data_IF_252008772132
#
_entry.id   IF_252008772132
#
_cell.length_a   1.000
_cell.length_b   1.000
_cell.length_c   1.000
_cell.angle_alpha   90.00
_cell.angle_beta   90.00
_cell.angle_gamma   90.00
#
_symmetry.space_group_name_H-M   'P 1'
#
loop_
_entity.id
_entity.type
_entity.pdbx_description
1 polymer ?
#
# COMPACT_ATOMS: atom_id res chain seq x y z
N UNK A 1 -20.68 -0.26 -4.61
CA UNK A 1 -19.85 -0.35 -5.92
C UNK A 1 -19.76 0.98 -6.35
N UNK A 2 -19.03 1.42 -6.91
CA UNK A 2 -18.79 2.75 -7.89
C UNK A 2 -18.88 2.73 -9.36
N UNK A 3 -18.66 1.53 -9.76
CA UNK A 3 -18.88 1.38 -10.84
C UNK A 3 -20.39 1.45 -11.63
N UNK A 4 -20.66 2.23 -13.02
CA UNK A 4 -21.99 2.43 -13.74
C UNK A 4 -22.30 1.04 -13.96
N UNK A 5 -23.77 1.12 -13.71
CA UNK A 5 -24.59 0.00 -14.12
C UNK A 5 -24.30 -0.45 -15.62
N UNK A 6 -25.13 -1.54 -15.93
CA UNK A 6 -25.31 -1.64 -17.87
C UNK A 6 -25.75 -0.85 -18.55
N UNK A 7 -26.78 -0.45 -17.58
CA UNK A 7 -27.51 0.83 -18.50
C UNK A 7 -26.97 1.96 -17.89
N UNK A 8 -26.50 2.69 -17.25
CA UNK A 8 -25.78 3.50 -17.50
C UNK A 8 -24.51 3.43 -18.28
N UNK A 9 -23.44 2.82 -18.34
CA UNK A 9 -22.83 2.28 -19.67
C UNK A 9 -23.20 2.79 -20.98
N UNK A 10 -24.60 1.78 -21.05
CA UNK A 10 -25.04 1.58 -22.34
C UNK A 10 -25.85 3.37 -22.63
N UNK A 11 -26.56 4.00 -21.76
CA UNK A 11 -26.94 5.61 -22.06
C UNK A 11 -25.57 6.42 -22.35
N UNK A 12 -24.32 5.82 -21.26
CA UNK A 12 -23.42 6.73 -21.70
C UNK A 12 -22.66 6.74 -23.79
N UNK A 13 -22.62 5.26 -23.82
CA UNK A 13 -22.28 5.03 -25.17
C UNK A 13 -23.18 5.26 -26.20
N UNK A 14 -24.10 5.17 -26.26
CA UNK A 14 -25.13 6.13 -27.11
C UNK A 14 -25.30 7.32 -26.93
N UNK A 15 -24.94 7.63 -26.20
CA UNK A 15 -24.53 9.72 -26.02
C UNK A 15 -23.55 10.20 -27.31
N UNK A 16 -22.38 9.01 -27.00
CA UNK A 16 -21.07 9.57 -27.59
C UNK A 16 -21.21 8.94 -29.16
N UNK A 17 -21.69 7.61 -29.38
CA UNK A 17 -21.84 7.26 -30.67
C UNK A 17 -22.72 7.98 -31.54
N UNK A 18 -23.70 8.77 -30.73
CA UNK A 18 -24.64 10.18 -31.17
C UNK A 18 -23.73 11.24 -31.47
N UNK A 19 -22.37 11.13 -31.38
CA UNK A 19 -21.50 12.26 -31.38
C UNK A 19 -21.65 13.11 -30.44
N UNK A 20 -22.18 13.35 -29.24
CA UNK A 20 -22.53 13.73 -28.13
C UNK A 20 -23.11 14.81 -27.33
N UNK A 21 -24.71 14.90 -28.32
CA UNK A 21 -25.32 15.92 -28.57
C UNK A 21 -25.38 16.65 -27.17
N UNK A 22 -25.22 17.98 -26.90
CA UNK A 22 -24.88 18.81 -25.91
C UNK A 22 -26.12 18.52 -24.75
N UNK A 23 -27.48 18.18 -25.65
CA UNK A 23 -28.69 18.30 -24.83
C UNK A 23 -29.04 19.87 -24.93
N UNK A 24 -30.27 20.08 -24.95
CA UNK A 24 -31.35 21.63 -24.52
C UNK A 24 -31.13 22.03 -22.85
N UNK A 25 -30.88 23.51 -22.95
CA UNK A 25 -30.97 24.25 -21.94
C UNK A 25 -29.30 25.01 -21.47
N UNK A 26 -29.67 25.54 -20.18
CA UNK A 26 -28.26 26.17 -20.09
C UNK A 26 -27.42 25.15 -19.26
N UNK A 27 -26.03 25.19 -19.51
CA UNK A 27 -25.23 24.27 -19.00
C UNK A 27 -25.33 24.18 -17.43
N UNK A 28 -26.14 22.81 -16.48
CA UNK A 28 -26.52 22.87 -15.34
C UNK A 28 -24.97 22.99 -13.95
N UNK A 29 -23.93 22.80 -14.84
CA UNK A 29 -22.87 22.90 -14.04
C UNK A 29 -22.04 24.15 -14.41
N UNK A 30 -22.42 24.88 -15.47
CA UNK A 30 -21.70 26.16 -15.65
C UNK A 30 -22.49 27.19 -14.86
N UNK A 31 -23.79 26.81 -14.23
CA UNK A 31 -24.52 27.61 -13.53
C UNK A 31 -24.01 27.47 -11.68
N UNK A 32 -23.57 26.53 -11.34
CA UNK A 32 -23.02 25.98 -10.04
C UNK A 32 -21.48 26.22 -9.91
N UNK A 33 -20.78 27.51 -9.33
CA UNK A 33 -19.76 27.00 -9.14
C UNK A 33 -19.53 26.90 -7.61
N UNK A 34 -19.26 25.21 -7.64
CA UNK A 34 -18.79 24.77 -6.56
C UNK A 34 -17.63 25.06 -6.13
N UNK A 35 -17.07 25.72 -5.54
CA UNK A 35 -15.59 25.81 -4.94
C UNK A 35 -15.34 24.73 -3.91
N UNK A 36 -15.04 23.65 -3.97
CA UNK A 36 -14.78 22.83 -3.05
C UNK A 36 -14.23 23.32 -2.16
N UNK A 37 -14.59 22.36 -1.06
CA UNK A 37 -14.37 23.01 0.60
C UNK A 37 -12.41 22.65 0.43
N UNK A 38 -11.91 23.53 1.15
CA UNK A 38 -10.66 23.09 1.78
C UNK A 38 -10.22 21.94 1.98
N UNK A 39 -11.02 21.75 3.31
CA UNK A 39 -11.00 20.25 4.01
C UNK A 39 -11.92 19.54 3.83
N UNK A 40 -12.91 18.78 2.87
CA UNK A 40 -13.96 17.88 2.91
C UNK A 40 -14.84 17.55 4.03
N UNK A 41 -13.88 17.35 5.33
CA UNK A 41 -14.61 16.95 6.16
C UNK A 41 -15.05 18.43 7.66
N UNK A 42 -14.29 19.17 7.39
CA UNK A 42 -14.68 20.92 8.01
C UNK A 42 -13.11 21.42 8.21
N UNK A 43 -13.29 21.92 9.67
CA UNK A 43 -12.31 22.33 10.42
C UNK A 43 -11.40 21.44 10.59
N UNK A 44 -10.08 21.30 10.36
CA UNK A 44 -9.15 19.95 10.91
C UNK A 44 -8.78 20.20 12.45
N UNK A 45 -8.46 18.96 13.39
CA UNK A 45 -7.94 19.37 15.07
C UNK A 45 -6.79 19.49 14.79
N UNK A 46 -5.71 18.93 13.99
CA UNK A 46 -4.76 19.16 13.55
C UNK A 46 -4.21 19.14 12.55
N UNK A 47 -3.17 20.31 11.62
CA UNK A 47 -2.81 19.80 10.50
C UNK A 47 -1.30 19.56 10.34
N UNK A 48 -0.82 18.84 9.86
CA UNK A 48 1.03 18.62 9.77
C UNK A 48 1.52 18.65 8.37
N UNK A 49 2.34 19.55 8.51
CA UNK A 49 3.21 20.37 7.46
C UNK A 49 3.86 19.69 6.97
N UNK A 50 3.72 18.78 5.45
CA UNK A 50 5.09 17.71 5.30
C UNK A 50 6.19 18.43 4.45
N UNK A 51 7.30 18.42 4.72
CA UNK A 51 8.19 19.18 4.51
C UNK A 51 8.69 19.25 3.42
N UNK A 52 8.85 20.01 2.74
CA UNK A 52 8.60 20.69 1.22
C UNK A 52 9.82 19.99 0.36
N UNK A 53 9.38 19.74 -0.97
CA UNK A 53 10.23 19.28 -1.62
C UNK A 53 9.95 19.75 -3.32
N UNK A 54 11.62 19.75 -3.77
CA UNK A 54 11.42 20.44 -5.23
C UNK A 54 11.24 19.27 -6.30
N UNK A 55 10.02 18.91 -6.49
CA UNK A 55 10.31 18.06 -8.21
C UNK A 55 10.47 18.18 -9.04
N UNK A 56 11.67 17.90 -9.74
CA UNK A 56 12.51 18.14 -10.99
C UNK A 56 11.61 18.19 -11.62
N UNK A 57 11.23 18.84 -13.26
CA UNK A 57 10.82 18.59 -14.57
C UNK A 57 10.54 17.49 -15.22
N UNK A 58 11.66 16.68 -14.96
CA UNK A 58 11.98 15.46 -15.29
C UNK A 58 12.47 14.36 -14.69
N UNK A 59 12.52 13.26 -15.38
CA UNK A 59 13.60 11.84 -14.22
C UNK A 59 12.98 10.97 -13.42
N UNK A 60 13.50 10.15 -13.34
CA UNK A 60 12.87 9.76 -11.81
C UNK A 60 13.83 10.19 -10.63
N UNK A 61 12.41 10.45 -9.81
CA UNK A 61 12.61 10.54 -8.44
C UNK A 61 12.31 9.80 -7.20
N UNK A 62 13.19 9.32 -6.41
CA UNK A 62 13.29 8.21 -5.53
C UNK A 62 12.44 8.44 -4.30
N UNK A 63 11.53 7.68 -3.67
CA UNK A 63 10.87 8.13 -2.57
C UNK A 63 11.43 8.71 -1.66
N UNK A 64 10.78 9.98 -1.31
CA UNK A 64 10.93 10.88 -0.48
C UNK A 64 10.48 10.53 0.97
N UNK A 65 11.35 10.31 2.33
CA UNK A 65 10.22 9.81 3.79
C UNK A 65 11.07 11.13 4.38
N UNK A 66 10.32 11.86 4.34
CA UNK A 66 10.50 13.19 5.48
C UNK A 66 9.69 12.90 6.49
N UNK A 67 10.27 12.99 7.56
CA UNK A 67 9.43 12.95 9.22
C UNK A 67 9.33 14.17 10.13
N UNK A 68 8.28 14.45 10.82
CA UNK A 68 7.78 15.43 11.53
C UNK A 68 7.56 14.89 12.93
N UNK A 69 8.34 15.95 14.22
CA UNK A 69 8.49 15.95 15.27
C UNK A 69 6.45 16.37 15.56
N UNK A 70 6.56 15.11 16.80
CA UNK A 70 4.69 15.15 16.86
C UNK A 70 4.52 16.06 18.09
N UNK A 71 3.39 16.70 18.03
CA UNK A 71 2.99 18.00 18.81
C UNK A 71 2.24 17.62 20.15
N UNK A 72 1.37 16.66 20.09
CA UNK A 72 0.46 16.13 21.10
C UNK A 72 1.12 16.02 22.05
N UNK A 73 0.21 16.47 23.21
CA UNK A 73 0.57 16.29 24.79
C UNK A 73 -0.39 15.76 25.30
N UNK A 74 -1.27 14.93 25.29
CA UNK A 74 -1.93 14.15 25.47
C UNK A 74 -2.16 12.84 24.21
N UNK A 75 -2.77 11.69 24.75
CA UNK A 75 -3.33 10.74 23.19
C UNK A 75 -4.42 11.53 23.02
N UNK A 76 -4.81 10.77 21.49
CA UNK A 76 -5.71 11.53 20.37
C UNK A 76 -6.59 10.17 20.23
N UNK A 77 -7.83 10.45 19.73
CA UNK A 77 -7.79 9.33 18.76
C UNK A 77 -8.95 9.80 17.57
N UNK A 78 -8.01 9.17 16.42
CA UNK A 78 -8.15 9.84 15.35
C UNK A 78 -9.66 9.18 14.56
N UNK A 79 -10.36 9.77 14.02
CA UNK A 79 -11.53 9.31 13.40
C UNK A 79 -11.16 9.39 11.94
N UNK A 80 -10.75 10.50 11.29
CA UNK A 80 -10.79 10.65 10.16
C UNK A 80 -9.11 11.22 9.45
N UNK A 81 -8.59 11.16 8.03
CA UNK A 81 -7.24 12.04 8.09
C UNK A 81 -7.61 12.62 6.22
N UNK A 82 -7.32 13.24 6.08
CA UNK A 82 -7.31 14.41 4.81
C UNK A 82 -6.15 14.88 4.22
N UNK A 83 -5.78 14.34 3.24
CA UNK A 83 -5.03 14.53 2.74
C UNK A 83 -5.08 15.93 1.45
N UNK A 84 -3.95 17.06 1.77
CA UNK A 84 -3.68 17.84 0.83
C UNK A 84 -2.44 18.24 -0.04
N UNK A 85 -2.87 17.19 -1.26
CA UNK A 85 -1.63 17.86 -2.06
C UNK A 85 -1.19 19.11 -2.33
N UNK A 86 0.03 19.48 -2.27
CA UNK A 86 0.29 20.74 -2.96
C UNK A 86 0.45 20.70 -4.01
N UNK A 87 1.29 20.00 -4.70
CA UNK A 87 1.42 20.25 -6.32
C UNK A 87 0.43 18.40 -6.29
N UNK A 88 -0.97 19.00 -6.66
CA UNK A 88 -2.08 17.66 -7.32
C UNK A 88 -1.15 17.21 -8.54
N UNK A 89 -0.35 18.13 -9.02
CA UNK A 89 0.29 17.13 -10.90
C UNK A 89 1.54 16.22 -10.20
N UNK A 90 2.14 16.85 -9.42
CA UNK A 90 3.42 16.26 -9.28
C UNK A 90 3.26 14.75 -7.77
N UNK A 91 2.28 15.04 -7.22
CA UNK A 91 2.60 13.96 -6.16
C UNK A 91 1.30 12.93 -6.44
N UNK A 92 2.31 12.05 -6.55
CA UNK A 92 1.30 10.56 -6.94
C UNK A 92 0.91 10.05 -5.97
N UNK A 93 1.75 9.63 -5.08
CA UNK A 93 1.30 8.98 -3.82
C UNK A 93 2.05 9.61 -2.27
N UNK A 94 0.92 9.50 -1.12
CA UNK A 94 1.59 9.72 0.13
C UNK A 94 0.82 9.28 1.00
N UNK A 95 1.63 8.38 1.46
CA UNK A 95 1.24 7.21 2.76
C UNK A 95 1.56 8.54 4.24
N UNK A 96 1.08 7.95 5.30
CA UNK A 96 1.55 8.53 6.92
C UNK A 96 1.31 7.72 7.90
N UNK A 97 2.42 7.60 8.58
CA UNK A 97 2.23 7.08 9.44
C UNK A 97 2.97 7.70 11.45
N UNK A 98 2.73 7.30 12.30
CA UNK A 98 2.99 7.67 13.43
C UNK A 98 3.97 6.90 13.98
N UNK A 99 5.53 7.45 14.24
CA UNK A 99 6.31 6.29 14.92
C UNK A 99 6.75 7.18 16.18
N UNK A 100 7.04 5.91 17.38
CA UNK A 100 7.58 6.04 19.20
C UNK A 100 8.54 7.24 18.80
N UNK A 101 8.95 7.51 18.12
CA UNK A 101 10.78 8.23 18.09
C UNK A 101 10.77 9.02 17.09
N UNK A 102 11.08 10.67 17.16
CA UNK A 102 11.41 11.13 15.93
C UNK A 102 13.08 10.58 15.33
N UNK A 103 13.58 9.77 14.39
CA UNK A 103 14.20 9.41 13.33
C UNK A 103 15.24 10.23 13.77
N UNK A 104 16.54 10.20 13.72
CA UNK A 104 18.11 11.36 13.97
C UNK A 104 18.07 11.87 13.08
N UNK A 105 18.32 11.09 11.74
CA UNK A 105 18.33 11.46 10.24
C UNK A 105 17.29 12.33 9.65
N UNK A 106 16.56 12.33 10.29
CA UNK A 106 15.23 13.13 9.88
C UNK A 106 14.11 12.15 8.71
N UNK A 107 14.11 10.87 8.21
CA UNK A 107 13.89 9.80 7.61
C UNK A 107 13.02 8.55 7.91
N UNK A 108 12.17 9.02 7.80
CA UNK A 108 11.24 7.78 8.32
C UNK A 108 11.13 6.74 7.65
N UNK A 109 10.62 5.53 8.66
CA UNK A 109 10.46 4.09 7.95
C UNK A 109 8.87 3.38 8.26
N UNK A 110 8.04 3.15 7.12
CA UNK A 110 7.25 2.03 7.25
C UNK A 110 7.25 0.90 8.20
N UNK A 111 7.95 0.63 7.98
CA UNK A 111 8.16 -0.60 9.31
C UNK A 111 8.55 -0.25 10.72
N UNK A 112 8.49 1.05 11.12
CA UNK A 112 8.77 1.89 12.40
C UNK A 112 7.03 2.22 12.49
N UNK A 113 6.46 2.41 11.67
CA UNK A 113 5.00 3.31 11.83
C UNK A 113 4.07 2.76 12.96
N UNK A 114 3.85 2.55 14.25
CA UNK A 114 3.35 2.21 15.20
C UNK A 114 1.61 2.39 15.01
N UNK A 115 1.48 3.04 14.52
CA UNK A 115 -0.24 3.51 13.83
C UNK A 115 -0.01 4.12 12.31
N UNK A 116 -1.21 3.71 11.67
CA UNK A 116 -1.43 4.33 10.25
C UNK A 116 -2.27 5.31 10.52
N UNK A 117 -2.11 6.27 9.17
CA UNK A 117 -2.92 7.56 9.84
C UNK A 117 -4.11 7.74 8.17
N UNK A 118 -4.69 6.36 8.44
CA UNK A 118 -5.76 6.31 6.77
C UNK A 118 -5.04 5.37 6.53
N UNK A 119 -5.42 5.29 5.41
CA UNK A 119 -5.30 4.38 3.74
C UNK A 119 -3.87 4.99 3.04
N UNK A 120 -4.00 6.27 3.50
CA UNK A 120 -2.69 7.07 2.17
C UNK A 120 -3.71 7.59 1.35
N UNK A 121 -2.81 8.26 0.56
CA UNK A 121 -3.33 9.08 -0.80
C UNK A 121 -2.26 8.59 -1.60
N UNK A 122 -3.22 8.83 -2.41
CA UNK A 122 -3.36 8.04 -4.32
C UNK A 122 -4.24 9.01 -5.04
N UNK A 123 -3.71 9.13 -6.07
CA UNK A 123 -4.66 10.23 -7.06
C UNK A 123 -5.56 10.09 -7.02
N UNK A 124 -7.23 10.72 -7.17
CA UNK A 124 -8.18 10.54 -7.27
C UNK A 124 -8.88 9.98 -5.46
N UNK A 125 -7.85 9.94 -4.38
CA UNK A 125 -8.50 9.31 -3.24
C UNK A 125 -9.08 10.37 -2.16
N UNK A 126 -10.07 9.70 -1.66
CA UNK A 126 -11.10 10.75 -0.95
C UNK A 126 -10.50 10.97 0.46
N UNK A 127 -11.08 11.69 1.46
CA UNK A 127 -10.29 11.59 2.96
C UNK A 127 -11.06 9.66 3.75
N UNK A 128 -9.47 9.42 3.93
CA UNK A 128 -9.86 8.30 4.75
C UNK A 128 -10.67 8.39 5.66
N UNK A 129 -11.46 7.97 6.10
CA UNK A 129 -12.71 7.68 7.11
C UNK A 129 -12.54 6.12 8.17
N UNK A 130 -12.57 6.45 9.15
CA UNK A 130 -12.86 5.04 9.99
C UNK A 130 -14.54 4.53 10.57
N UNK A 131 -14.75 3.23 10.53
CA UNK A 131 -15.79 2.68 10.56
C UNK A 131 -16.62 3.48 12.22
N UNK A 132 -17.87 3.82 11.72
CA UNK A 132 -18.31 4.80 13.18
C UNK A 132 -18.12 3.97 14.49
N UNK A 133 -17.84 4.39 15.09
CA UNK A 133 -17.44 4.42 16.68
C UNK A 133 -15.84 3.46 16.53
N UNK A 134 -15.12 3.06 15.93
CA UNK A 134 -13.53 3.23 15.30
C UNK A 134 -12.76 4.23 15.07
N UNK A 135 -11.33 3.90 15.48
CA UNK A 135 -10.58 5.26 15.34
C UNK A 135 -8.96 4.71 15.69
N UNK A 136 -8.15 5.10 15.31
CA UNK A 136 -6.38 4.87 15.58
C UNK A 136 -6.53 5.95 16.38
N UNK A 137 -5.20 5.38 17.48
CA UNK A 137 -4.72 5.53 18.67
C UNK A 137 -3.41 6.26 18.20
N UNK A 138 -3.57 7.82 18.82
CA UNK A 138 -2.17 8.19 18.74
C UNK A 138 -1.50 8.82 20.33
N UNK A 139 -0.18 7.97 20.82
CA UNK A 139 0.36 8.50 21.81
C UNK A 139 0.67 10.09 22.04
N UNK A 140 1.03 10.63 22.74
CA UNK A 140 1.76 12.10 23.18
C UNK A 140 2.51 12.02 22.20
N UNK A 141 3.58 13.01 21.65
CA UNK A 141 4.79 13.17 21.01
C UNK A 141 5.04 12.11 20.17
N UNK A 142 5.82 11.61 19.93
CA UNK A 142 6.55 10.62 19.07
C UNK A 142 6.60 11.50 17.59
N UNK A 143 6.74 11.09 16.35
CA UNK A 143 6.85 11.47 14.95
C UNK A 143 6.03 10.91 14.05
N UNK A 144 5.59 11.62 13.28
CA UNK A 144 4.65 11.78 11.31
C UNK A 144 5.94 11.64 10.96
N UNK A 145 5.35 10.43 10.11
CA UNK A 145 6.22 9.68 9.03
C UNK A 145 5.48 9.88 7.99
N UNK A 146 6.13 9.98 6.65
CA UNK A 146 5.57 10.22 5.29
C UNK A 146 6.27 9.66 3.98
N UNK A 147 5.45 8.40 3.48
CA UNK A 147 6.45 8.51 2.01
C UNK A 147 5.37 9.14 0.96
N UNK A 148 6.28 9.84 0.33
CA UNK A 148 5.91 10.46 -0.66
C UNK A 148 6.70 10.10 -2.05
N UNK A 149 6.00 9.51 -3.09
CA UNK A 149 6.12 9.61 -4.34
C UNK A 149 5.80 10.38 -5.40
N UNK A 150 6.35 10.86 -6.06
CA UNK A 150 6.16 12.29 -7.14
C UNK A 150 6.95 11.56 -8.60
N UNK A 151 5.72 12.29 -9.43
CA UNK A 151 5.99 12.06 -10.56
C UNK A 151 6.19 13.49 -11.60
N UNK A 152 7.67 13.18 -11.96
CA UNK A 152 7.68 15.12 -12.65
C UNK A 152 6.89 14.85 -14.03
N UNK A 153 6.22 15.70 -14.16
CA UNK A 153 5.46 16.10 -15.36
C UNK A 153 5.62 17.35 -16.45
N UNK A 154 6.98 17.68 -16.58
CA UNK A 154 7.49 18.71 -17.41
C UNK A 154 7.97 20.13 -16.95
N UNK A 155 7.50 19.96 -15.64
CA UNK A 155 7.75 21.07 -14.74
C UNK A 155 8.58 21.04 -13.54
N UNK A 156 9.11 21.82 -12.86
CA UNK A 156 9.69 22.53 -11.37
C UNK A 156 8.96 22.70 -10.94
N UNK A 157 8.47 22.01 -9.56
CA UNK A 157 7.43 22.84 -8.63
C UNK A 157 8.10 22.09 -7.39
N UNK A 158 7.55 23.28 -6.00
CA UNK A 158 7.62 22.86 -5.04
C UNK A 158 6.58 22.54 -4.33
N UNK A 159 6.23 20.97 -4.09
CA UNK A 159 5.40 20.51 -3.11
C UNK A 159 5.53 20.79 -2.03
N UNK A 160 4.23 21.32 -1.20
CA UNK A 160 3.98 21.44 0.20
C UNK A 160 2.91 20.66 0.60
N UNK A 161 2.73 19.37 0.70
CA UNK A 161 1.76 18.68 1.10
C UNK A 161 0.99 19.25 2.27
N UNK A 162 0.17 19.13 3.00
CA UNK A 162 -0.50 18.82 4.20
C UNK A 162 -1.09 17.62 4.58
N UNK A 163 -1.32 17.13 5.96
CA UNK A 163 -2.01 16.33 6.66
C UNK A 163 -3.07 16.50 7.60
N UNK A 164 -4.30 16.88 7.22
CA UNK A 164 -5.08 16.95 8.32
C UNK A 164 -5.94 15.59 8.96
N UNK A 165 -6.00 15.69 10.33
CA UNK A 165 -6.02 14.59 11.25
C UNK A 165 -7.49 15.38 11.82
N UNK A 166 -8.44 14.40 12.32
CA UNK A 166 -9.81 14.84 12.89
C UNK A 166 -9.99 14.03 13.89
N UNK A 167 -10.12 14.25 14.77
CA UNK A 167 -10.07 13.37 16.73
C UNK A 167 -11.43 13.34 16.89
N UNK A 168 -11.78 12.42 18.20
CA UNK A 168 -13.16 12.21 18.61
C UNK A 168 -12.65 12.75 19.88
N UNK A 169 -13.80 13.82 20.51
CA UNK A 169 -13.72 14.31 21.74
C UNK A 169 -13.95 13.77 22.66
N UNK A 170 -14.68 12.24 22.51
CA UNK A 170 -14.50 11.01 23.83
C UNK A 170 -14.03 9.89 23.05
N UNK A 171 -12.92 9.08 23.63
CA UNK A 171 -13.25 8.07 23.28
C UNK A 171 -13.53 7.30 22.18
N UNK A 172 -13.04 6.49 21.26
CA UNK A 172 -14.10 5.46 20.51
C UNK A 172 -14.19 3.89 20.83
N UNK A 173 -14.66 3.32 20.77
CA UNK A 173 -15.04 2.09 21.89
C UNK A 173 -13.84 0.57 20.67
N UNK A 174 -13.82 0.79 19.70
CA UNK A 174 -13.37 0.44 19.13
C UNK A 174 -12.11 0.68 18.24
N UNK A 175 -11.15 -0.70 17.98
CA UNK A 175 -9.70 0.28 17.75
C UNK A 175 -9.70 -0.37 16.01
N UNK A 176 -9.09 0.63 15.14
CA UNK A 176 -8.98 0.07 13.52
C UNK A 176 -7.40 -0.26 13.97
N UNK A 177 -7.37 -1.44 13.17
CA UNK A 177 -5.60 -1.76 12.85
C UNK A 177 -5.36 -1.91 11.41
N UNK A 178 -3.79 -1.96 11.05
CA UNK A 178 -3.92 -2.16 9.39
C UNK A 178 -2.81 -3.27 9.51
N UNK A 179 -2.66 -4.39 8.28
CA UNK A 179 -1.65 -5.50 8.03
C UNK A 179 -1.13 -5.46 7.03
N UNK A 180 -0.27 -5.35 6.02
CA UNK A 180 0.15 -5.52 4.88
C UNK A 180 0.38 -7.23 4.45
N UNK A 181 0.01 -7.74 3.84
CA UNK A 181 0.09 -9.00 3.06
C UNK A 181 1.31 -8.90 1.94
N UNK A 182 2.66 -8.89 1.97
CA UNK A 182 3.89 -8.69 0.94
C UNK A 182 4.50 -9.66 0.85
N UNK A 183 5.05 -9.65 -0.22
CA UNK A 183 6.19 -9.91 -0.57
C UNK A 183 7.49 -9.29 -1.42
N UNK A 184 8.81 -8.83 -0.24
CA UNK A 184 9.80 -8.48 -0.78
C UNK A 184 11.29 -9.24 -1.76
N UNK A 185 10.83 -10.51 -2.37
CA UNK A 185 11.62 -11.43 -2.47
C UNK A 185 11.64 -11.63 -3.65
N UNK A 186 10.07 -11.44 -4.37
CA UNK A 186 9.74 -11.58 -5.56
C UNK A 186 10.69 -11.45 -6.88
N UNK A 187 11.55 -12.63 -7.94
CA UNK A 187 11.45 -11.95 -9.07
C UNK A 187 11.05 -12.53 -9.78
N UNK A 188 10.30 -11.61 -10.81
CA UNK A 188 9.97 -12.16 -12.28
C UNK A 188 10.81 -12.32 -13.60
N UNK A 189 11.23 -13.42 -13.70
CA UNK A 189 12.38 -13.87 -15.01
C UNK A 189 11.69 -12.64 -16.10
N UNK A 190 12.80 -11.97 -17.38
CA UNK A 190 12.96 -11.82 -18.47
C UNK A 190 11.71 -12.76 -19.19
N UNK A 191 10.66 -11.55 -20.06
CA UNK A 191 9.37 -12.07 -21.03
C UNK A 191 8.91 -13.32 -20.54
N UNK A 192 8.79 -13.89 -18.93
CA UNK A 192 7.84 -14.60 -18.45
C UNK A 192 6.32 -14.46 -18.30
N UNK A 193 5.72 -14.74 -18.65
CA UNK A 193 3.86 -14.55 -18.89
C UNK A 193 3.64 -15.53 -17.57
N UNK A 194 2.58 -14.65 -16.81
CA UNK A 194 1.81 -15.42 -15.84
C UNK A 194 2.65 -15.88 -14.36
N UNK A 195 3.87 -14.88 -14.30
CA UNK A 195 4.52 -15.77 -13.34
C UNK A 195 3.87 -15.08 -12.08
N UNK A 196 4.07 -16.37 -11.19
CA UNK A 196 2.57 -16.62 -9.35
C UNK A 196 3.45 -16.17 -8.82
N UNK A 197 3.26 -15.26 -7.68
CA UNK A 197 3.74 -15.07 -6.39
C UNK A 197 2.43 -15.23 -5.63
N UNK A 198 2.89 -15.66 -4.32
CA UNK A 198 1.95 -15.91 -2.95
C UNK A 198 2.35 -14.87 -1.73
N UNK A 199 1.99 -14.48 -1.12
CA UNK A 199 2.30 -14.06 0.48
C UNK A 199 1.05 -14.27 1.18
N UNK A 200 0.97 -14.34 2.63
CA UNK A 200 0.14 -14.40 3.70
C UNK A 200 0.27 -13.75 4.94
N UNK A 201 -0.21 -13.42 5.77
CA UNK A 201 -0.41 -12.72 7.44
C UNK A 201 -1.58 -13.76 7.84
N UNK A 202 -0.78 -14.44 8.94
CA UNK A 202 -1.43 -15.35 9.94
C UNK A 202 -1.93 -15.03 11.00
N UNK A 203 -3.30 -14.68 11.29
CA UNK A 203 -4.29 -14.32 12.44
C UNK A 203 -3.67 -14.82 13.65
N UNK A 204 -3.37 -14.67 14.67
CA UNK A 204 -2.96 -15.35 15.95
C UNK A 204 -4.22 -15.47 17.19
N UNK A 205 -5.46 -14.06 16.66
CA UNK A 205 -6.86 -13.96 17.46
C UNK A 205 -7.47 -13.58 16.55
N UNK A 206 -9.16 -13.89 17.31
CA UNK A 206 -10.09 -13.71 16.22
C UNK A 206 -10.26 -11.95 15.88
N UNK A 207 -10.28 -12.09 14.40
CA UNK A 207 -10.44 -10.65 13.87
C UNK A 207 -11.80 -10.31 13.29
N UNK A 208 -11.96 -9.21 12.90
CA UNK A 208 -12.89 -8.56 12.16
C UNK A 208 -11.67 -8.14 10.66
N UNK A 209 -12.20 -8.39 9.53
CA UNK A 209 -12.09 -7.69 8.49
C UNK A 209 -12.91 -6.68 7.57
N UNK A 210 -12.25 -5.23 7.39
CA UNK A 210 -13.15 -4.20 7.17
C UNK A 210 -12.76 -4.04 5.70
N UNK A 211 -11.42 -4.40 4.66
CA UNK A 211 -11.30 -4.16 3.63
C UNK A 211 -9.78 -4.34 3.17
N UNK A 212 -10.09 -4.64 1.94
CA UNK A 212 -8.66 -4.80 1.30
C UNK A 212 -8.25 -3.91 -0.12
N UNK A 213 -6.58 -3.77 0.23
CA UNK A 213 -6.21 -2.44 -0.74
C UNK A 213 -5.33 -3.65 -1.93
N UNK A 214 -5.62 -4.42 -2.55
CA UNK A 214 -4.54 -4.93 -3.85
C UNK A 214 -3.81 -3.71 -4.34
N UNK A 215 -2.58 -3.82 -4.23
CA UNK A 215 -1.23 -3.06 -4.82
C UNK A 215 -0.36 -3.96 -5.68
N UNK A 216 -0.26 -3.33 -7.04
CA UNK A 216 1.34 -3.99 -7.61
C UNK A 216 1.30 -3.01 -9.00
N UNK A 217 2.77 -3.31 -9.79
CA UNK A 217 2.87 -2.16 -10.80
C UNK A 217 2.23 -3.06 -11.98
N UNK A 218 2.67 -2.14 -13.26
CA UNK A 218 2.55 -2.09 -14.69
C UNK A 218 2.76 -3.66 -15.30
N UNK A 219 3.35 -4.87 -14.52
CA UNK A 219 2.77 -6.13 -14.80
C UNK A 219 2.11 -7.10 -14.10
N UNK A 220 1.62 -6.78 -13.12
CA UNK A 220 0.58 -7.29 -12.77
C UNK A 220 -0.54 -7.57 -13.56
N UNK A 221 -1.27 -8.56 -13.55
CA UNK A 221 -2.26 -9.32 -14.45
C UNK A 221 -3.48 -9.77 -13.98
N UNK A 222 -3.22 -9.68 -13.21
CA UNK A 222 -4.33 -10.42 -12.01
C UNK A 222 -4.13 -10.64 -10.43
N UNK A 223 -4.87 -10.01 -9.39
CA UNK A 223 -4.32 -10.58 -8.20
C UNK A 223 -6.27 -11.29 -7.13
N UNK A 224 -6.23 -11.49 -6.59
CA UNK A 224 -6.94 -12.19 -5.62
C UNK A 224 -6.85 -12.39 -3.92
N UNK A 225 -7.74 -11.92 -2.87
CA UNK A 225 -7.49 -12.47 -1.96
C UNK A 225 -8.18 -13.89 -1.20
N UNK A 226 -7.57 -14.61 -0.53
CA UNK A 226 -8.19 -16.02 0.46
C UNK A 226 -8.21 -16.08 1.81
N UNK A 227 -9.37 -16.36 2.46
CA UNK A 227 -9.11 -17.06 3.94
C UNK A 227 -8.66 -18.67 3.76
N UNK A 228 -7.61 -18.66 4.36
CA UNK A 228 -7.44 -19.72 4.49
C UNK A 228 -7.35 -20.27 6.16
N UNK A 229 -9.12 -21.23 6.51
CA UNK A 229 -9.18 -21.36 8.11
C UNK A 229 -7.96 -22.20 8.47
N UNK A 230 -8.25 -22.40 10.02
CA UNK A 230 -7.52 -23.62 10.58
C UNK A 230 -7.33 -24.82 10.62
N UNK A 231 -8.52 -25.33 9.53
CA UNK A 231 -9.32 -26.78 9.03
C UNK A 231 -8.37 -26.65 7.80
N UNK A 232 -8.04 -25.60 7.26
CA UNK A 232 -7.36 -25.81 5.68
C UNK A 232 -8.70 -25.08 4.44
N UNK A 233 -9.45 -25.20 5.50
CA UNK A 233 -10.50 -24.89 4.18
C UNK A 233 -10.41 -23.24 3.40
N UNK A 234 -10.23 -22.99 1.93
CA UNK A 234 -10.07 -21.92 1.34
C UNK A 234 -11.30 -20.94 0.89
N UNK A 235 -11.37 -20.01 1.65
CA UNK A 235 -12.92 -19.04 0.78
C UNK A 235 -12.17 -18.00 0.00
N UNK A 236 -12.41 -17.57 -1.07
CA UNK A 236 -12.01 -16.28 -1.74
C UNK A 236 -13.13 -15.24 -1.78
N UNK A 237 -12.25 -14.18 -0.98
CA UNK A 237 -12.71 -12.90 -0.35
C UNK A 237 -13.12 -11.91 -1.28
N UNK A 238 -11.80 -11.68 -2.44
CA UNK A 238 -11.77 -10.59 -3.45
C UNK A 238 -11.01 -11.27 -4.93
N UNK A 239 -11.30 -10.94 -5.40
CA UNK A 239 -11.11 -11.24 -6.86
C UNK A 239 -11.01 -10.06 -8.27
N UNK A 240 -9.79 -9.71 -8.08
CA UNK A 240 -9.31 -8.57 -9.80
C UNK A 240 -8.51 -9.78 -10.64
N UNK A 241 -9.26 -10.26 -11.38
CA UNK A 241 -9.02 -11.04 -12.59
C UNK A 241 -8.74 -10.35 -13.59
N UNK A 242 -8.93 -9.28 -13.86
CA UNK A 242 -7.46 -8.60 -14.70
C UNK A 242 -7.24 -6.88 -13.64
N UNK A 243 -6.32 -7.08 -13.33
CA UNK A 243 -5.23 -6.03 -12.43
C UNK A 243 -5.10 -4.80 -13.42
N UNK A 244 -5.89 -3.52 -12.79
CA UNK A 244 -5.20 -2.22 -13.68
C UNK A 244 -4.69 -1.39 -12.91
N UNK A 245 -3.14 -0.84 -13.42
CA UNK A 245 -2.46 -0.14 -12.75
C UNK A 245 -3.35 0.95 -12.31
N UNK A 246 -3.88 1.94 -12.90
CA UNK A 246 -4.91 2.90 -13.14
C UNK A 246 -5.82 2.61 -11.97
N UNK A 247 -6.64 1.49 -11.74
CA UNK A 247 -7.67 1.31 -11.03
C UNK A 247 -6.99 0.72 -9.02
N UNK A 248 -6.31 1.72 -8.98
CA UNK A 248 -5.96 1.40 -7.42
C UNK A 248 -6.84 1.81 -6.24
N UNK A 249 -7.28 1.13 -5.33
CA UNK A 249 -8.57 1.78 -4.46
C UNK A 249 -8.86 0.17 -3.22
N UNK A 250 -9.09 0.65 -2.52
CA UNK A 250 -9.79 -0.28 -1.44
C UNK A 250 -10.66 -0.52 -1.46
N UNK A 251 -11.47 -2.03 -1.43
CA UNK A 251 -12.77 -2.75 -1.33
C UNK A 251 -12.74 -3.01 0.27
N UNK A 252 -13.95 -2.00 0.15
CA UNK A 252 -14.61 -2.33 1.19
C UNK A 252 -15.91 -3.46 1.25
N UNK A 253 -15.68 -4.33 2.48
CA UNK A 253 -16.34 -5.32 2.44
C UNK A 253 -18.60 -5.12 3.05
N UNK A 254 -19.36 -5.68 2.34
CA UNK A 254 -20.74 -4.77 2.40
C UNK A 254 -20.76 -5.13 4.35
N UNK A 255 -20.16 -6.41 4.70
CA UNK A 255 -19.86 -6.63 5.73
C UNK A 255 -18.62 -7.15 6.54
N UNK A 256 -18.34 -7.03 7.59
CA UNK A 256 -17.10 -7.73 8.02
C UNK A 256 -16.62 -8.76 8.16
N UNK A 257 -15.69 -9.15 7.64
CA UNK A 257 -15.68 -10.44 7.51
C UNK A 257 -14.43 -11.27 8.79
N UNK A 258 -15.31 -12.11 9.53
CA UNK A 258 -15.03 -13.37 10.70
C UNK A 258 -13.56 -13.80 10.02
N UNK A 259 -12.53 -13.40 10.92
CA UNK A 259 -11.09 -14.10 10.34
C UNK A 259 -10.83 -14.99 11.97
N UNK A 260 -11.04 -16.06 11.88
CA UNK A 260 -11.14 -16.45 13.52
C UNK A 260 -9.36 -17.07 13.81
N UNK A 261 -9.16 -17.27 14.34
CA UNK A 261 -7.78 -17.33 15.38
C UNK A 261 -7.02 -18.79 14.62
N UNK A 262 -5.84 -18.47 13.91
CA UNK A 262 -5.24 -19.10 13.55
C UNK A 262 -5.46 -19.46 12.09
N UNK A 263 -6.37 -18.43 11.62
CA UNK A 263 -6.48 -18.49 10.14
C UNK A 263 -5.82 -17.52 9.11
N UNK A 264 -5.56 -17.47 8.18
CA UNK A 264 -4.56 -16.78 7.34
C UNK A 264 -5.14 -16.17 5.89
N UNK A 265 -4.78 -14.89 5.90
CA UNK A 265 -5.41 -13.83 4.58
C UNK A 265 -4.50 -14.65 3.65
N UNK A 266 -4.61 -14.96 2.13
CA UNK A 266 -3.35 -15.53 1.51
C UNK A 266 -4.01 -14.26 0.25
N UNK A 267 -2.87 -13.82 -0.38
CA UNK A 267 -2.48 -12.96 -1.41
C UNK A 267 -2.08 -13.56 -2.42
N UNK A 268 -2.65 -13.83 -4.08
CA UNK A 268 -2.10 -14.43 -5.02
C UNK A 268 -1.95 -13.18 -6.05
N UNK A 269 -0.61 -13.04 -6.66
CA UNK A 269 -0.67 -12.40 -7.51
C UNK A 269 -0.05 -12.84 -9.11
N UNK A 270 -0.74 -12.82 -9.84
CA UNK A 270 0.36 -13.08 -11.30
C UNK A 270 0.60 -11.71 -11.85
N UNK A 271 1.61 -12.15 -12.49
CA UNK A 271 2.63 -11.17 -13.75
C UNK A 271 2.98 -11.33 -14.64
N UNK A 272 2.77 -10.48 -15.25
CA UNK A 272 3.05 -10.59 -17.11
C UNK A 272 4.57 -9.73 -17.64
N UNK A 273 5.58 -10.18 -17.58
CA UNK A 273 6.41 -9.64 -18.09
C UNK A 273 6.85 -10.02 -19.09
N UNK A 274 6.16 -10.84 -20.13
CA UNK A 274 6.52 -11.26 -21.57
C UNK A 274 5.86 -9.47 -22.27
N UNK A 275 6.61 -9.37 -23.94
CA UNK A 275 6.40 -8.38 -24.54
C UNK A 275 4.86 -8.62 -25.13
N UNK A 276 3.87 -9.01 -24.43
CA UNK A 276 2.48 -9.02 -24.77
C UNK A 276 1.71 -8.50 -23.98
N UNK A 277 2.40 -8.09 -23.01
CA UNK A 277 1.37 -6.96 -22.07
C UNK A 277 2.12 -5.79 -22.29
N UNK A 278 0.81 -4.85 -22.68
CA UNK A 278 1.54 -3.35 -23.15
C UNK A 278 1.87 -2.24 -22.16
N UNK A 279 1.04 -3.40 -21.33
CA UNK A 279 1.61 -1.91 -19.88
C UNK A 279 3.40 -2.26 -19.20
N UNK A 280 3.82 -3.26 -19.99
CA UNK A 280 5.24 -4.17 -19.63
C UNK A 280 6.04 -2.68 -20.67
N UNK A 281 7.01 -1.93 -18.98
CA UNK A 281 8.02 -1.07 -19.80
C UNK A 281 9.15 -1.83 -20.74
N UNK A 282 9.78 -2.90 -20.01
CA UNK A 282 10.87 -3.96 -20.83
C UNK A 282 10.50 -5.21 -20.17
N UNK A 283 10.54 -5.98 -21.39
CA UNK A 283 10.19 -7.26 -21.40
C UNK A 283 11.73 -7.95 -21.59
N UNK A 284 12.90 -7.79 -21.59
CA UNK A 284 14.14 -7.85 -21.63
C UNK A 284 14.92 -8.09 -20.22
N UNK A 285 14.46 -7.65 -19.40
CA UNK A 285 15.22 -7.45 -17.68
C UNK A 285 14.23 -8.26 -16.53
N UNK A 286 15.21 -9.39 -16.03
CA UNK A 286 14.27 -9.84 -14.52
C UNK A 286 13.87 -8.51 -14.17
N UNK A 287 13.00 -8.74 -13.41
CA UNK A 287 12.09 -7.68 -12.62
C UNK A 287 12.03 -8.25 -10.90
N UNK A 288 12.63 -6.86 -10.28
CA UNK A 288 12.70 -7.38 -8.48
C UNK A 288 11.78 -6.57 -7.92
N UNK A 289 11.24 -7.16 -6.61
CA UNK A 289 10.62 -6.00 -5.59
C UNK A 289 11.08 -4.28 -6.05
N UNK A 290 10.24 -3.36 -6.20
CA UNK A 290 10.95 -1.97 -5.54
C UNK A 290 9.86 -1.02 -5.91
N UNK A 291 10.03 -0.11 -5.53
CA UNK A 291 8.89 0.94 -5.28
C UNK A 291 8.72 1.46 -6.94
N UNK A 292 9.74 1.99 -7.34
CA UNK A 292 9.54 2.28 -8.75
C UNK A 292 8.25 1.05 -9.94
N UNK A 293 7.52 2.03 -10.72
CA UNK A 293 6.58 1.63 -11.49
C UNK A 293 6.93 0.53 -12.67
N UNK A 294 8.35 0.68 -12.62
CA UNK A 294 9.07 -0.39 -13.82
C UNK A 294 9.38 -1.72 -12.54
N UNK A 295 9.53 -1.52 -11.27
CA UNK A 295 10.01 -2.90 -10.49
C UNK A 295 8.35 -2.98 -10.44
N UNK A 296 8.26 -3.88 -9.39
CA UNK A 296 7.01 -4.67 -8.90
C UNK A 296 6.83 -4.98 -7.22
N UNK A 297 5.37 -5.21 -7.02
CA UNK A 297 5.08 -5.15 -5.60
C UNK A 297 4.10 -6.38 -5.66
N UNK A 298 4.19 -7.18 -4.54
CA UNK A 298 3.60 -7.95 -3.77
C UNK A 298 2.80 -7.31 -2.78
N UNK A 299 1.93 -6.34 -2.83
CA UNK A 299 1.41 -5.36 -1.58
C UNK A 299 -0.48 -5.21 -1.27
N UNK A 300 -0.45 -6.01 -0.27
CA UNK A 300 -1.88 -6.09 -0.21
C UNK A 300 -2.66 -5.86 1.07
N UNK A 301 -2.78 -4.46 1.32
CA UNK A 301 -3.49 -3.50 2.74
C UNK A 301 -4.44 -4.11 3.25
N UNK A 302 -4.68 -4.91 4.52
CA UNK A 302 -6.02 -4.90 5.18
C UNK A 302 -6.47 -4.35 6.58
N UNK A 303 -7.44 -3.57 6.42
CA UNK A 303 -7.90 -2.82 7.30
C UNK A 303 -8.84 -4.48 8.55
N UNK A 304 -8.87 -4.28 10.21
CA UNK A 304 -9.12 -4.84 10.66
C UNK A 304 -9.24 -4.35 11.95
N UNK A 305 -9.66 -5.78 13.04
CA UNK A 305 -10.19 -5.13 14.27
C UNK A 305 -10.07 -6.41 15.26
N UNK A 306 -9.68 -6.27 16.38
CA UNK A 306 -9.65 -7.36 17.19
C UNK A 306 -10.87 -7.78 17.56
N UNK A 307 -11.36 -8.67 18.07
CA UNK A 307 -12.77 -9.30 18.58
C UNK A 307 -12.93 -8.64 19.64
N UNK A 308 -12.16 -9.08 20.75
CA UNK A 308 -12.15 -8.59 22.38
C UNK A 308 -11.42 -7.22 22.12
N UNK A 309 -10.36 -6.46 21.59
CA UNK A 309 -9.73 -5.31 21.61
C UNK A 309 -11.10 -4.13 21.91
N UNK A 310 -11.17 -3.40 23.48
CA UNK A 310 -11.17 -1.82 22.93
C UNK A 310 -10.48 -0.87 23.16
N UNK A 311 -11.38 0.23 23.27
CA UNK A 311 -10.16 1.54 23.73
C UNK A 311 -9.93 1.55 25.22
N UNK A 312 -10.73 0.72 26.47
CA UNK A 312 -10.51 0.51 27.31
C UNK A 312 -9.54 -1.17 27.60
N UNK A 313 -9.86 -2.07 27.04
CA UNK A 313 -8.46 -3.11 27.07
C UNK A 313 -8.31 -3.61 25.03
N UNK A 314 -6.66 -2.86 25.82
CA UNK A 314 -5.74 -3.42 24.34
C UNK A 314 -4.93 -4.14 24.62
N UNK A 315 -4.45 -4.57 23.50
CA UNK A 315 -4.00 -6.05 23.28
C UNK A 315 -2.75 -5.74 22.66
N UNK A 316 -1.93 -6.57 22.59
CA UNK A 316 -0.24 -6.48 21.96
C UNK A 316 -0.14 -7.59 20.75
N UNK A 317 -1.84 -8.15 20.54
CA UNK A 317 -1.84 -9.23 19.25
C UNK A 317 -1.03 -8.81 17.92
N UNK A 318 -0.88 -7.38 17.68
CA UNK A 318 -0.04 -7.21 16.43
C UNK A 318 1.29 -7.51 16.32
N UNK A 319 1.66 -7.68 17.95
CA UNK A 319 3.30 -8.20 18.16
C UNK A 319 3.44 -9.51 17.70
N UNK A 320 2.50 -9.98 18.05
CA UNK A 320 2.18 -11.62 18.05
C UNK A 320 1.96 -12.03 17.11
N UNK A 321 1.41 -11.28 15.56
CA UNK A 321 1.37 -11.37 14.38
C UNK A 321 2.84 -11.61 13.76
N UNK A 322 3.28 -10.48 14.04
CA UNK A 322 4.78 -9.78 14.27
C UNK A 322 5.91 -10.93 14.10
N UNK A 323 5.43 -11.86 14.84
CA UNK A 323 6.35 -13.37 14.83
C UNK A 323 6.12 -14.09 13.43
N UNK A 324 5.48 -13.96 13.13
CA UNK A 324 4.83 -14.61 11.61
C UNK A 324 4.84 -14.47 10.30
N UNK A 325 5.06 -12.86 10.34
CA UNK A 325 5.54 -11.93 9.42
C UNK A 325 6.53 -12.62 8.27
N UNK A 326 7.65 -12.64 8.77
CA UNK A 326 8.58 -13.22 7.55
C UNK A 326 8.58 -14.34 7.06
N UNK A 327 7.87 -15.65 7.70
CA UNK A 327 7.40 -16.79 7.15
C UNK A 327 6.35 -16.47 6.19
N UNK A 328 5.40 -15.71 6.07
CA UNK A 328 3.94 -15.39 5.57
C UNK A 328 4.66 -14.77 3.86
N UNK A 329 5.77 -13.75 4.08
CA UNK A 329 6.55 -13.24 2.63
C UNK A 329 7.38 -14.52 1.85
N UNK A 330 7.65 -15.69 2.33
CA UNK A 330 8.48 -16.42 1.49
C UNK A 330 8.09 -17.95 1.60
N UNK A 331 7.27 -17.86 2.37
CA UNK A 331 6.39 -19.42 2.27
C UNK A 331 5.44 -19.66 0.98
N UNK A 332 5.88 -19.79 -0.48
CA UNK A 332 5.38 -19.88 -1.41
C UNK A 332 4.56 -21.12 -1.34
N UNK A 333 5.04 -22.46 -0.63
CA UNK A 333 3.69 -23.17 -0.85
C UNK A 333 2.54 -24.10 0.51
N UNK A 334 2.83 -22.45 1.50
CA UNK A 334 2.06 -22.36 2.44
C UNK A 334 2.05 -23.46 3.74
N UNK A 335 3.19 -24.39 3.91
CA UNK A 335 3.31 -26.08 4.65
C UNK A 335 3.90 -24.95 6.43
N UNK A 336 4.13 -23.81 5.82
CA UNK A 336 4.16 -23.26 7.41
C UNK A 336 5.71 -23.33 7.53
N UNK A 337 6.57 -23.33 6.61
CA UNK A 337 8.02 -23.64 6.97
C UNK A 337 8.71 -22.85 5.52
N UNK A 338 9.95 -22.59 5.81
CA UNK A 338 10.51 -21.98 4.77
C UNK A 338 11.85 -23.13 4.52
N UNK A 339 11.59 -23.42 2.78
CA UNK A 339 12.96 -23.98 2.34
C UNK A 339 13.92 -23.18 2.01
N UNK A 340 14.93 -24.04 1.55
CA UNK A 340 15.92 -23.40 1.48
C UNK A 340 15.99 -22.86 -0.25
N UNK A 341 15.14 -23.45 -1.06
CA UNK A 341 14.45 -22.83 -2.39
C UNK A 341 13.60 -22.13 -2.28
N UNK A 342 12.98 -21.33 -1.40
CA UNK A 342 11.85 -20.50 -0.94
C UNK A 342 12.81 -19.21 -0.92
N UNK A 343 13.93 -19.42 -0.39
CA UNK A 343 14.64 -17.86 -0.10
C UNK A 343 15.43 -17.30 -0.98
N UNK A 344 14.58 -16.60 -2.07
CA UNK A 344 14.63 -15.99 -3.25
C UNK A 344 14.95 -14.60 -3.01
N UNK A 345 15.24 -13.54 -3.87
CA UNK A 345 14.94 -12.36 -3.86
C UNK A 345 16.57 -12.11 -2.81
N UNK A 346 16.69 -10.27 -2.75
CA UNK A 346 17.82 -10.18 -2.06
C UNK A 346 17.57 -10.11 -0.27
N UNK A 347 16.37 -10.54 0.05
CA UNK A 347 16.26 -10.68 1.48
C UNK A 347 16.25 -12.04 1.96
N UNK A 348 15.48 -13.43 0.98
CA UNK A 348 16.19 -14.59 0.99
C UNK A 348 17.63 -15.12 0.94
N UNK A 349 18.27 -14.11 0.52
CA UNK A 349 19.34 -14.75 -0.09
C UNK A 349 20.43 -14.03 1.01
N UNK A 350 19.67 -13.17 1.86
CA UNK A 350 20.80 -12.99 3.16
C UNK A 350 20.24 -13.99 4.34
N UNK A 351 19.59 -13.78 4.69
CA UNK A 351 18.85 -15.46 5.35
C UNK A 351 19.33 -16.98 5.35
N UNK A 352 19.29 -17.13 3.63
CA UNK A 352 20.05 -18.00 3.20
C UNK A 352 21.61 -18.46 3.93
N UNK A 353 22.60 -17.00 3.91
CA UNK A 353 23.84 -17.14 4.60
C UNK A 353 24.07 -17.63 5.77
N UNK A 354 22.71 -17.19 6.68
CA UNK A 354 22.61 -17.26 8.07
C UNK A 354 21.75 -19.08 8.84
N UNK A 355 21.35 -19.88 7.01
CA UNK A 355 20.54 -20.95 6.83
C UNK A 355 20.34 -21.63 8.28
N UNK A 356 21.48 -22.49 8.29
CA UNK A 356 21.99 -23.66 8.85
C UNK A 356 22.81 -23.27 10.34
N UNK A 357 22.43 -21.71 10.88
CA UNK A 357 22.50 -21.38 11.76
C UNK A 357 21.13 -21.28 12.45
N UNK A 358 20.65 -20.51 11.71
CA UNK A 358 18.95 -20.51 12.34
C UNK A 358 18.32 -21.69 12.40
N UNK A 359 18.61 -23.05 11.45
CA UNK A 359 17.75 -24.04 11.50
C UNK A 359 18.60 -24.99 12.67
N UNK A 360 17.84 -24.38 14.17
CA UNK A 360 18.15 -25.07 15.46
C UNK A 360 17.95 -26.51 15.23
N UNK A 361 16.96 -27.19 14.79
CA UNK A 361 16.44 -28.21 14.99
C UNK A 361 16.93 -29.37 14.10
N UNK A 362 17.59 -29.02 13.42
CA UNK A 362 18.18 -29.21 11.70
C UNK A 362 17.47 -30.48 10.94
N UNK A 363 16.20 -29.99 10.73
CA UNK A 363 15.05 -30.29 10.03
C UNK A 363 15.23 -30.16 8.21
N UNK A 364 16.34 -29.01 8.26
CA UNK A 364 16.40 -28.60 6.60
C UNK A 364 14.94 -27.41 6.44
N UNK A 365 14.60 -26.63 7.14
CA UNK A 365 13.60 -25.77 6.73
C UNK A 365 13.21 -24.94 8.33
N UNK A 366 13.16 -23.81 7.91
CA UNK A 366 13.09 -22.37 9.16
C UNK A 366 11.64 -22.29 9.75
N UNK A 367 11.18 -22.35 10.56
CA UNK A 367 9.71 -22.07 11.15
C UNK A 367 9.77 -21.52 11.90
N UNK A 368 8.41 -20.48 12.57
CA UNK A 368 8.05 -19.06 12.75
C UNK A 368 8.94 -18.92 13.73
N UNK A 369 9.54 -19.69 14.89
CA UNK A 369 9.84 -19.51 16.16
C UNK A 369 11.59 -19.30 15.85
N UNK A 370 12.01 -20.07 14.86
CA UNK A 370 14.00 -19.41 14.59
C UNK A 370 13.82 -18.41 13.74
N UNK A 371 12.81 -18.29 12.89
CA UNK A 371 12.57 -16.78 11.81
C UNK A 371 12.23 -15.60 13.09
N UNK A 372 11.86 -15.95 14.27
CA UNK A 372 11.22 -15.01 14.83
C UNK A 372 12.64 -14.19 15.80
N UNK A 373 13.40 -15.57 16.24
CA UNK A 373 15.04 -15.56 16.88
C UNK A 373 15.40 -15.02 15.89
N UNK A 374 15.77 -15.15 14.69
CA UNK A 374 16.33 -14.45 13.66
C UNK A 374 16.24 -12.96 13.46
N UNK A 375 14.98 -12.03 13.83
CA UNK A 375 14.82 -11.07 13.49
C UNK A 375 15.07 -10.74 14.81
N UNK A 376 15.29 -10.65 15.92
CA UNK A 376 15.83 -10.09 17.17
C UNK A 376 17.29 -10.33 17.16
N UNK A 377 18.26 -11.12 16.09
CA UNK A 377 19.23 -10.99 16.20
C UNK A 377 19.68 -10.27 15.21
N UNK A 378 19.09 -10.21 13.84
CA UNK A 378 19.36 -9.52 12.78
C UNK A 378 19.13 -7.92 13.17
N UNK A 379 18.78 -7.04 13.67
CA UNK A 379 17.98 -5.67 14.39
C UNK A 379 17.04 -5.18 13.20
N UNK A 380 16.98 -4.20 13.59
CA UNK A 380 15.68 -3.12 12.66
C UNK A 380 16.22 -3.48 11.76
N UNK A 381 15.97 -4.20 10.29
CA UNK A 381 16.37 -4.17 8.28
C UNK A 381 16.90 -2.56 8.38
N UNK A 382 18.25 -2.30 8.20
CA UNK A 382 18.30 -1.04 7.70
C UNK A 382 17.79 -1.18 6.23
N UNK A 383 16.87 -0.78 5.99
CA UNK A 383 16.05 -0.38 4.51
C UNK A 383 17.52 -0.77 3.66
N UNK A 384 17.23 -1.09 2.32
CA UNK A 384 17.98 -1.07 1.32
C UNK A 384 18.15 1.04 1.11
N UNK A 385 18.98 1.68 1.86
CA UNK A 385 19.28 2.82 1.44
C UNK A 385 19.71 3.05 0.34
N UNK A 386 18.87 3.81 -0.59
CA UNK A 386 19.36 4.18 -2.06
C UNK A 386 20.77 3.74 -1.89
N UNK A 387 21.03 2.71 -3.26
CA UNK A 387 22.23 2.17 -4.26
C UNK A 387 22.45 3.64 -4.43
N UNK A 388 23.64 4.25 -4.48
CA UNK A 388 24.13 5.31 -5.49
C UNK A 388 23.61 5.51 -6.75
N UNK A 389 23.19 6.48 -7.12
CA UNK A 389 22.63 6.32 -8.44
C UNK A 389 23.33 5.86 -9.33
N UNK A 390 22.80 4.57 -10.02
CA UNK A 390 23.55 3.76 -11.02
C UNK A 390 23.38 5.26 -12.18
N UNK A 391 24.56 5.20 -12.74
CA UNK A 391 24.31 6.10 -13.87
C UNK A 391 23.48 5.46 -14.99
N UNK A 392 22.55 6.76 -15.65
CA UNK A 392 21.66 6.78 -16.73
C UNK A 392 21.81 5.44 -17.72
N UNK A 393 21.01 4.20 -17.48
CA UNK A 393 21.28 3.84 -18.49
C UNK A 393 20.58 4.02 -20.22
N UNK A 394 21.02 3.86 -21.39
CA UNK A 394 20.56 4.71 -22.55
C UNK A 394 19.17 4.28 -22.71
N UNK A 395 18.64 3.17 -22.24
CA UNK A 395 17.03 2.82 -21.86
C UNK A 395 16.17 3.86 -21.31
N UNK A 396 16.65 4.41 -20.25
CA UNK A 396 15.85 5.22 -19.60
C UNK A 396 14.91 6.77 -20.31
N UNK A 397 16.19 7.56 -21.53
CA UNK A 397 15.85 8.01 -22.73
C UNK A 397 14.73 7.52 -23.38
N UNK A 398 14.39 6.53 -23.86
CA UNK A 398 13.63 5.99 -24.39
C UNK A 398 11.88 5.61 -23.73
N UNK A 399 11.91 5.73 -22.55
CA UNK A 399 10.57 5.79 -21.74
C UNK A 399 10.28 7.23 -22.04
N UNK A 400 10.58 8.10 -21.97
CA UNK A 400 9.86 9.76 -21.81
C UNK A 400 9.43 10.16 -23.10
N UNK A 401 9.89 9.34 -24.10
CA UNK A 401 9.42 9.65 -25.58
C UNK A 401 7.75 8.85 -25.81
N UNK A 402 7.57 8.00 -24.76
CA UNK A 402 6.17 7.51 -25.22
C UNK A 402 4.97 7.79 -25.09
N UNK A 403 5.25 9.51 -24.06
CA UNK A 403 3.85 10.16 -23.98
C UNK A 403 3.73 11.63 -23.94
N UNK A 404 4.11 11.35 -25.61
CA UNK A 404 4.24 13.11 -26.32
C UNK A 404 3.03 12.84 -27.63
N UNK A 405 2.65 11.61 -27.59
CA UNK A 405 1.61 11.97 -28.70
C UNK A 405 0.34 11.88 -28.59
N UNK A 406 -0.47 13.28 -28.43
CA UNK A 406 -1.93 13.85 -28.90
C UNK A 406 -2.24 13.23 -30.17
N UNK A 407 -3.39 12.76 -30.56
CA UNK A 407 -4.10 12.76 -32.24
C UNK A 407 -4.78 13.77 -31.70
N UNK A 408 -4.06 14.89 -32.97
CA UNK A 408 -5.04 16.10 -33.53
C UNK A 408 -5.60 15.22 -34.66
N UNK A 409 -7.28 16.10 -34.23
CA UNK A 409 -8.10 15.14 -35.22
C UNK A 409 -7.50 15.60 -36.70
N UNK A 410 -8.17 14.57 -38.16
CA UNK A 410 -8.51 14.70 -39.01
C UNK A 410 -9.66 13.33 -38.90
#
# INVERSE_FOLDING_TARGET
DKRLSPDEIKTLVHWVDEGAPRGEGTDPLGAVKRVAAEWPLGKPDLIIDVPAFTIPASGVVDYQRPAVAGTLTEGKWVRASTVKPGSRQGVHHLLTGWMEEMPKDGHSSETKWAASLGAGYAVGAESSMEPANAGVYLPPGGAYGFQMHYTPYGKEVVDKSQVALYFYDKPPELIMHSVVVMDPTIEIPAGEARHKEVAYVQFPHDALLYSAFPHAHYRAYSSDLWIQYPDGKMKLLLSLPRYDFNWQRAYTFAEPIKVPAGSRLVAHYVYDNSARNPSNPDPKINVSWGEQSFQEMLFTNLSYRWVDETSKHRVDYDEEMGKTRLLGMMDDNLDGKLEKAELKGNMGRQLLKYFDVLDKNHDGALDADELAAAQQMMGPRRSAASAPPAKPSEAATQAAAFNGGSPTNR
#
